data_IF_435766832448
#
_entry.id   IF_435766832448
#
_cell.length_a   1.000
_cell.length_b   1.000
_cell.length_c   1.000
_cell.angle_alpha   90.00
_cell.angle_beta   90.00
_cell.angle_gamma   90.00
#
_symmetry.space_group_name_H-M   'P 1'
#
loop_
_entity.id
_entity.type
_entity.pdbx_description
1 polymer ?
#
# COMPACT_ATOMS: atom_id res chain seq x y z
N UNK A 1 -5.40 5.60 -21.79
CA UNK A 1 -5.36 6.52 -21.18
C UNK A 1 -4.34 5.34 -19.86
N UNK A 2 -3.63 5.74 -19.17
CA UNK A 2 -2.83 4.62 -17.99
C UNK A 2 -3.23 4.83 -17.00
N UNK A 3 -4.16 4.38 -16.31
CA UNK A 3 -4.60 4.31 -14.92
C UNK A 3 -3.87 4.23 -13.96
N UNK A 4 -3.67 5.22 -13.14
CA UNK A 4 -3.10 4.88 -11.60
C UNK A 4 -3.54 4.40 -10.55
N UNK A 5 -2.66 3.38 -9.84
CA UNK A 5 -3.25 3.08 -8.66
C UNK A 5 -2.32 3.49 -7.86
N UNK A 6 -2.93 3.70 -6.33
CA UNK A 6 -2.07 3.79 -5.56
C UNK A 6 -1.97 2.99 -4.35
N UNK A 7 -1.09 2.44 -3.70
CA UNK A 7 -1.63 0.70 -2.77
C UNK A 7 -0.88 1.39 -1.66
N UNK A 8 -1.56 1.49 -0.71
CA UNK A 8 -0.75 2.34 0.87
C UNK A 8 -0.94 0.81 1.57
N UNK A 9 0.55 0.33 1.83
CA UNK A 9 0.74 -0.82 2.11
C UNK A 9 1.67 -1.19 3.69
N UNK A 10 1.75 -1.74 4.52
CA UNK A 10 2.54 -2.06 5.61
C UNK A 10 3.21 -3.46 4.98
N UNK A 11 4.80 -3.67 5.66
CA UNK A 11 5.89 -4.40 5.26
C UNK A 11 5.56 -5.76 6.64
N UNK A 12 4.85 -5.21 7.64
CA UNK A 12 4.41 -6.15 8.95
C UNK A 12 2.88 -6.81 8.61
N UNK A 13 2.22 -6.50 7.73
CA UNK A 13 0.66 -6.47 7.41
C UNK A 13 0.57 -7.81 6.82
N UNK A 14 -0.07 -8.73 7.30
CA UNK A 14 -0.17 -10.17 6.55
C UNK A 14 -1.14 -10.09 5.36
N UNK A 15 -2.01 -9.13 5.61
CA UNK A 15 -2.99 -8.75 4.35
C UNK A 15 -2.89 -8.10 3.12
N UNK A 16 -1.49 -7.24 3.21
CA UNK A 16 -0.52 -6.13 2.42
C UNK A 16 -0.06 -7.78 1.76
N UNK A 17 0.26 -8.59 1.92
CA UNK A 17 1.13 -9.80 1.87
C UNK A 17 0.16 -10.42 0.53
N UNK A 18 -0.74 -10.67 0.84
CA UNK A 18 -1.70 -11.21 0.52
C UNK A 18 -3.05 -10.52 -0.94
N UNK A 19 -2.69 -9.09 -0.64
CA UNK A 19 -2.96 -8.55 -1.48
C UNK A 19 -2.47 -7.81 -2.46
N UNK A 20 -0.81 -8.50 -2.65
CA UNK A 20 -0.35 -8.44 -3.51
C UNK A 20 -0.56 -9.27 -4.79
N UNK A 21 -1.09 -10.60 -4.97
CA UNK A 21 -1.68 -11.86 -5.83
C UNK A 21 -2.33 -10.81 -6.55
N UNK A 22 -3.40 -10.50 -6.35
CA UNK A 22 -4.55 -10.39 -6.90
C UNK A 22 -4.08 -8.95 -7.71
N UNK A 23 -3.66 -8.16 -7.31
CA UNK A 23 -2.62 -6.87 -8.05
C UNK A 23 -1.97 -7.36 -9.20
N UNK A 24 -0.83 -8.09 -8.91
CA UNK A 24 -0.01 -8.81 -10.15
C UNK A 24 -0.54 -9.78 -11.16
N UNK A 25 -2.05 -10.40 -10.32
CA UNK A 25 -2.06 -11.14 -11.91
C UNK A 25 -3.17 -10.24 -12.70
N UNK A 26 -3.64 -8.52 -12.47
CA UNK A 26 -4.01 -7.49 -13.42
C UNK A 26 -3.12 -7.12 -13.86
N UNK A 27 -2.15 -6.64 -13.01
CA UNK A 27 -1.23 -5.94 -14.17
C UNK A 27 -0.30 -6.77 -15.03
N UNK A 28 -0.61 -8.38 -15.02
CA UNK A 28 0.06 -9.31 -15.90
C UNK A 28 -0.82 -8.87 -17.82
N UNK A 29 -1.93 -8.79 -17.18
CA UNK A 29 -2.78 -8.55 -18.24
C UNK A 29 -3.13 -7.58 -19.03
N UNK A 30 -2.34 -6.06 -18.30
CA UNK A 30 -2.82 -4.66 -18.11
C UNK A 30 -1.89 -4.20 -18.19
N UNK A 31 -0.55 -3.38 -20.19
CA UNK A 31 -0.01 -2.81 -19.69
C UNK A 31 0.04 -1.30 -19.37
N UNK A 32 -1.24 -0.89 -19.31
CA UNK A 32 -1.81 0.17 -19.26
C UNK A 32 -2.37 0.76 -17.57
N UNK A 33 -1.99 0.38 -16.70
CA UNK A 33 -1.57 0.46 -15.26
C UNK A 33 -0.73 0.67 -14.88
N UNK A 34 -0.59 1.93 -13.71
CA UNK A 34 0.85 2.06 -13.15
C UNK A 34 0.49 1.93 -11.50
N UNK A 35 0.94 0.99 -11.13
CA UNK A 35 0.82 0.78 -9.33
C UNK A 35 1.78 1.82 -8.84
N UNK A 36 1.78 2.59 -7.70
CA UNK A 36 2.44 3.24 -7.04
C UNK A 36 2.31 2.70 -5.90
N UNK A 37 3.72 2.17 -4.59
CA UNK A 37 3.57 1.82 -3.65
C UNK A 37 3.68 3.08 -2.55
N UNK A 38 2.87 2.64 -1.27
CA UNK A 38 2.94 3.92 -0.39
C UNK A 38 2.85 3.45 0.77
N UNK A 39 4.46 3.07 1.37
CA UNK A 39 4.78 2.39 2.34
C UNK A 39 4.36 3.14 3.12
N UNK A 40 3.54 2.48 4.34
CA UNK A 40 2.98 3.23 5.37
C UNK A 40 3.62 2.56 6.75
N UNK A 41 3.62 2.93 8.24
CA UNK A 41 3.81 2.11 9.24
C UNK A 41 2.82 2.73 10.00
N UNK A 42 1.84 1.52 10.30
CA UNK A 42 0.52 1.74 11.22
C UNK A 42 0.87 2.00 12.71
N UNK A 43 0.55 2.86 13.13
CA UNK A 43 0.24 3.22 14.23
C UNK A 43 0.41 1.56 15.12
N UNK A 44 1.18 1.63 15.89
CA UNK A 44 0.65 0.34 16.80
C UNK A 44 0.38 0.92 17.67
N UNK A 45 -1.52 0.78 17.47
CA UNK A 45 -2.10 0.64 18.53
C UNK A 45 -1.89 -0.40 19.51
N UNK A 46 -1.42 -0.40 20.47
CA UNK A 46 -0.76 -1.76 21.24
C UNK A 46 -0.48 -3.32 20.39
N UNK A 47 0.82 -3.34 20.68
CA UNK A 47 1.20 -4.56 20.26
C UNK A 47 0.03 -5.83 20.46
N UNK A 48 -0.38 -6.11 19.37
CA UNK A 48 -1.02 -7.53 19.78
C UNK A 48 -0.29 -8.07 20.41
N UNK A 49 -1.34 -8.86 21.45
CA UNK A 49 -0.29 -9.58 22.57
C UNK A 49 -0.05 -10.88 21.32
N UNK A 50 0.70 -11.79 21.47
CA UNK A 50 0.94 -12.65 21.06
C UNK A 50 0.13 -13.58 20.73
N UNK A 51 -0.83 -13.43 21.92
CA UNK A 51 -1.90 -15.12 21.78
C UNK A 51 -3.12 -14.49 20.60
N UNK A 52 -3.35 -13.20 20.96
CA UNK A 52 -4.37 -12.46 19.52
C UNK A 52 -3.79 -12.37 18.37
N UNK A 53 -2.65 -12.46 18.20
CA UNK A 53 -1.82 -12.49 17.03
C UNK A 53 -1.50 -14.01 16.24
N UNK A 54 -1.94 -15.05 17.24
CA UNK A 54 -1.35 -16.41 17.16
C UNK A 54 -3.68 -16.82 16.39
N UNK A 55 -4.25 -16.37 17.42
CA UNK A 55 -6.02 -16.64 16.91
C UNK A 55 -5.86 -15.82 15.62
N UNK A 56 -5.66 -14.56 15.46
CA UNK A 56 -5.90 -13.86 13.69
C UNK A 56 -5.14 -15.01 13.04
N UNK A 57 -4.10 -15.27 12.99
CA UNK A 57 -3.62 -16.06 12.25
C UNK A 57 -4.42 -17.32 11.85
N UNK A 58 -4.33 -18.30 12.63
CA UNK A 58 -5.46 -19.65 12.48
C UNK A 58 -6.14 -19.58 12.46
N UNK A 59 -7.39 -18.28 12.71
CA UNK A 59 -8.68 -17.90 12.53
C UNK A 59 -8.75 -17.33 10.61
N UNK A 60 -8.15 -16.19 10.53
CA UNK A 60 -8.48 -15.66 9.73
C UNK A 60 -6.91 -15.42 8.41
N UNK A 61 -5.94 -15.49 9.25
CA UNK A 61 -4.97 -14.93 7.60
C UNK A 61 -4.24 -16.76 7.37
N UNK A 62 -4.29 -17.48 7.70
CA UNK A 62 -4.12 -19.02 6.91
C UNK A 62 -5.47 -19.24 6.07
N UNK A 63 -6.65 -19.31 6.43
CA UNK A 63 -7.70 -19.63 5.86
C UNK A 63 -7.77 -19.07 4.59
N UNK A 64 -8.18 -17.73 4.51
CA UNK A 64 -7.43 -17.07 4.02
C UNK A 64 -6.40 -16.89 2.41
N UNK A 65 -5.24 -17.19 3.60
CA UNK A 65 -3.74 -17.59 2.54
C UNK A 65 -4.30 -18.36 2.00
N UNK A 66 -4.97 -19.72 2.14
CA UNK A 66 -5.05 -20.93 1.69
C UNK A 66 -5.97 -20.75 0.65
N UNK A 67 -7.06 -20.33 0.84
CA UNK A 67 -8.31 -19.96 -0.48
C UNK A 67 -7.35 -19.04 -1.72
N UNK A 68 -6.98 -18.64 -1.17
CA UNK A 68 -5.62 -17.60 -2.52
C UNK A 68 -4.78 -18.22 -3.08
N UNK A 69 -4.04 -19.70 -2.27
CA UNK A 69 -3.17 -20.40 -2.83
C UNK A 69 -1.75 -19.50 -2.87
N UNK A 70 -1.69 -19.00 -1.92
CA UNK A 70 -0.26 -18.11 -1.53
C UNK A 70 0.05 -19.00 0.08
N UNK A 71 1.23 -19.17 0.04
CA UNK A 71 2.19 -19.63 0.62
C UNK A 71 2.84 -18.50 1.90
N UNK A 72 2.65 -18.47 3.62
CA UNK A 72 2.64 -17.47 4.10
C UNK A 72 3.03 -18.25 5.59
N UNK A 73 4.18 -17.40 6.31
CA UNK A 73 4.16 -17.96 7.54
C UNK A 73 3.94 -17.40 8.57
N UNK A 74 3.40 -17.32 9.69
CA UNK A 74 3.61 -16.40 11.12
C UNK A 74 5.12 -16.06 11.73
N UNK A 75 5.70 -15.05 11.50
CA UNK A 75 6.84 -14.55 11.64
C UNK A 75 7.32 -14.86 13.07
N UNK A 76 8.48 -15.70 13.18
CA UNK A 76 8.58 -15.66 14.93
C UNK A 76 9.84 -15.12 15.16
N UNK A 77 9.42 -13.62 15.28
CA UNK A 77 10.55 -12.96 15.21
C UNK A 77 10.20 -11.73 17.04
N UNK A 78 11.44 -11.55 17.22
CA UNK A 78 11.34 -11.17 18.29
C UNK A 78 12.32 -9.79 18.50
N UNK A 79 12.27 -9.33 19.19
CA UNK A 79 10.44 -8.00 19.30
C UNK A 79 9.94 -8.03 17.75
N UNK A 80 8.87 -8.09 17.85
CA UNK A 80 8.10 -7.67 16.26
C UNK A 80 8.41 -6.66 15.98
N UNK A 81 8.95 -6.75 14.42
CA UNK A 81 9.71 -5.53 14.01
C UNK A 81 9.17 -4.46 13.65
N UNK A 82 9.43 -2.91 13.76
CA UNK A 82 8.95 -2.07 13.07
C UNK A 82 8.76 -1.96 11.85
N UNK A 83 8.46 -1.66 10.57
CA UNK A 83 8.42 -1.45 9.26
C UNK A 83 9.02 0.13 8.67
N UNK A 84 9.45 1.18 9.79
CA UNK A 84 9.43 2.02 9.45
C UNK A 84 11.07 2.35 8.90
N UNK A 85 12.15 1.64 8.86
CA UNK A 85 13.26 1.62 8.27
C UNK A 85 13.39 0.77 6.46
N UNK A 86 12.33 -0.23 6.91
CA UNK A 86 11.92 -0.84 5.37
C UNK A 86 11.35 0.25 4.80
N UNK A 87 10.29 0.60 5.32
CA UNK A 87 9.59 2.13 4.64
C UNK A 87 10.22 2.94 3.99
N UNK A 88 11.29 3.59 5.05
CA UNK A 88 12.48 4.54 4.58
C UNK A 88 13.66 3.76 3.08
N UNK A 89 13.91 2.74 3.53
CA UNK A 89 15.00 2.00 2.55
C UNK A 89 13.86 1.88 1.07
N UNK A 90 12.16 1.67 0.83
CA UNK A 90 12.02 1.77 0.16
C UNK A 90 12.04 2.92 -1.22
N UNK A 91 12.25 4.02 -0.50
CA UNK A 91 12.65 5.55 -1.21
C UNK A 91 13.80 5.60 -1.84
N UNK A 92 14.66 4.73 -1.11
CA UNK A 92 16.06 4.43 -1.59
C UNK A 92 15.70 3.77 -2.66
N UNK A 93 14.98 2.72 -2.96
CA UNK A 93 15.14 1.51 -4.14
C UNK A 93 14.32 2.33 -4.96
N UNK A 94 13.43 3.03 -4.70
CA UNK A 94 12.30 3.82 -6.03
C UNK A 94 13.12 4.52 -6.71
N UNK A 95 14.08 5.49 -6.46
CA UNK A 95 15.06 6.14 -6.67
C UNK A 95 16.50 5.50 -7.46
N UNK A 96 16.42 4.23 -7.54
CA UNK A 96 17.20 3.36 -8.03
C UNK A 96 16.67 2.64 -8.93
N UNK A 97 15.21 2.24 -9.12
CA UNK A 97 14.14 1.44 -10.34
C UNK A 97 13.71 0.47 -9.86
N UNK A 98 13.85 0.18 -8.23
CA UNK A 98 13.86 -1.20 -7.84
C UNK A 98 12.61 -0.99 -6.86
N UNK A 99 11.84 -0.76 -7.27
CA UNK A 99 10.62 -0.14 -6.37
C UNK A 99 10.10 -1.59 -5.82
N UNK A 100 9.58 -2.45 -7.16
CA UNK A 100 8.81 -3.30 -6.92
C UNK A 100 9.10 -4.40 -6.37
N UNK A 101 10.46 -4.53 -6.87
CA UNK A 101 11.76 -6.01 -6.48
C UNK A 101 12.10 -5.52 -5.19
N UNK A 102 11.86 -4.43 -4.82
CA UNK A 102 12.05 -4.20 -2.76
C UNK A 102 10.52 -4.40 -2.27
N UNK A 103 9.82 -4.49 -2.80
CA UNK A 103 8.36 -4.45 -2.00
C UNK A 103 8.52 -6.33 -2.12
N UNK A 104 8.85 -6.97 -2.78
CA UNK A 104 8.51 -7.99 -3.37
C UNK A 104 9.74 -8.45 -2.31
N UNK A 105 10.94 -8.56 -2.47
CA UNK A 105 11.88 -8.68 -1.75
C UNK A 105 11.01 -9.51 -0.10
N UNK A 106 11.26 -7.46 0.03
CA UNK A 106 11.49 -7.50 2.28
C UNK A 106 9.84 -8.21 2.58
N UNK A 107 8.60 -8.22 1.81
CA UNK A 107 7.38 -8.87 2.27
C UNK A 107 7.67 -10.54 2.30
N UNK A 108 8.86 -11.12 1.24
CA UNK A 108 9.06 -12.31 0.87
C UNK A 108 10.28 -12.72 2.31
N UNK A 109 10.77 -11.52 2.40
CA UNK A 109 11.88 -12.11 3.36
C UNK A 109 11.20 -12.28 5.21
N UNK A 110 10.09 -11.25 5.76
CA UNK A 110 9.53 -11.43 6.68
C UNK A 110 8.20 -12.60 6.47
N UNK A 111 7.53 -12.99 5.78
CA UNK A 111 6.17 -13.62 5.53
C UNK A 111 6.79 -14.94 5.15
N UNK A 112 7.75 -15.04 4.37
CA UNK A 112 8.28 -16.67 3.74
C UNK A 112 9.58 -16.99 4.58
N UNK A 113 10.52 -15.61 5.06
CA UNK A 113 11.86 -16.33 5.65
C UNK A 113 11.91 -16.17 7.00
N UNK A 114 11.18 -15.53 7.88
CA UNK A 114 11.14 -15.40 9.04
C UNK A 114 12.25 -14.11 9.02
N UNK A 115 12.94 -12.82 8.36
CA UNK A 115 13.90 -12.33 8.89
C UNK A 115 13.23 -10.64 8.94
N UNK A 116 14.34 -10.75 10.21
CA UNK A 116 13.84 -9.40 10.87
C UNK A 116 14.19 -8.21 9.95
N UNK A 117 12.86 -7.28 9.45
CA UNK A 117 13.39 -6.50 8.40
C UNK A 117 13.07 -4.65 9.37
N UNK A 118 13.25 -4.99 10.42
CA UNK A 118 13.43 -4.15 12.05
C UNK A 118 14.83 -3.41 11.28
N UNK A 119 15.95 -4.45 11.10
CA UNK A 119 17.66 -3.88 11.25
C UNK A 119 18.21 -4.16 10.22
N UNK A 120 18.72 -2.66 10.32
CA UNK A 120 19.81 -2.07 9.42
C UNK A 120 20.51 -3.35 8.01
N UNK A 121 21.35 -4.27 9.41
CA UNK A 121 22.11 -5.36 8.26
C UNK A 121 21.03 -6.56 7.88
N UNK A 122 19.78 -6.55 8.32
CA UNK A 122 19.23 -7.86 7.10
C UNK A 122 18.52 -6.63 5.88
N UNK A 123 17.83 -5.33 6.22
CA UNK A 123 17.83 -4.95 5.14
C UNK A 123 18.72 -4.45 3.78
N UNK A 124 20.14 -4.24 4.89
CA UNK A 124 21.33 -4.29 3.29
C UNK A 124 21.64 -5.41 3.29
N UNK A 125 21.30 -6.48 3.54
CA UNK A 125 21.44 -7.36 2.58
C UNK A 125 20.03 -8.07 1.60
N UNK A 126 19.28 -7.61 1.67
CA UNK A 126 17.79 -8.00 1.03
C UNK A 126 17.72 -6.60 0.11
N UNK A 127 18.26 -5.54 0.26
CA UNK A 127 18.81 -4.20 -0.54
C UNK A 127 19.72 -5.17 -1.90
N UNK A 128 21.09 -5.54 -1.51
CA UNK A 128 21.73 -6.03 -2.13
C UNK A 128 21.34 -7.24 -3.21
N UNK A 129 20.80 -7.93 -2.29
CA UNK A 129 19.80 -9.17 -3.43
C UNK A 129 18.86 -9.30 -4.50
N UNK A 130 18.53 -7.67 -4.30
CA UNK A 130 17.84 -7.13 -5.80
C UNK A 130 18.99 -6.34 -6.81
N UNK A 131 19.98 -6.09 -6.33
CA UNK A 131 21.29 -5.27 -7.05
C UNK A 131 21.25 -4.08 -6.50
N UNK A 132 20.62 -3.75 -5.70
CA UNK A 132 21.12 -2.26 -5.15
C UNK A 132 22.57 -1.64 -4.25
N UNK A 133 22.70 -0.77 -4.48
CA UNK A 133 24.18 -0.85 -3.75
C UNK A 133 24.40 -1.26 -2.35
N UNK A 134 25.30 -2.02 -1.87
CA UNK A 134 24.62 -2.47 -0.48
C UNK A 134 25.78 -1.02 0.46
N UNK A 135 26.36 -0.65 0.29
CA UNK A 135 27.22 0.46 0.73
C UNK A 135 25.98 1.82 1.32
N UNK A 136 25.57 2.15 -0.30
CA UNK A 136 25.28 3.85 -0.15
C UNK A 136 23.66 3.57 0.56
N UNK A 137 22.71 1.94 0.39
CA UNK A 137 21.83 1.84 0.99
C UNK A 137 21.93 1.79 2.53
N UNK A 138 22.73 1.01 3.15
CA UNK A 138 23.48 0.83 4.59
C UNK A 138 23.41 2.45 4.75
N UNK A 139 24.35 3.20 4.44
CA UNK A 139 24.30 4.91 4.58
C UNK A 139 23.37 5.55 4.55
N UNK A 140 22.10 5.16 3.48
CA UNK A 140 21.22 5.99 3.75
C UNK A 140 19.86 5.54 4.88
N UNK A 141 19.99 4.39 5.47
CA UNK A 141 19.75 4.25 6.99
C UNK A 141 20.05 4.49 7.88
N UNK A 142 21.57 4.08 7.90
CA UNK A 142 21.83 4.99 9.03
C UNK A 142 22.06 6.50 9.23
N UNK A 143 22.04 6.81 8.31
CA UNK A 143 21.89 8.40 8.01
C UNK A 143 19.97 8.88 8.51
N UNK A 144 19.33 7.83 8.04
CA UNK A 144 17.87 8.05 7.60
C UNK A 144 17.86 9.63 7.07
N UNK A 145 17.92 9.49 5.65
CA UNK A 145 17.76 10.61 4.51
C UNK A 145 16.79 10.03 3.98
N UNK A 146 15.69 9.34 4.06
CA UNK A 146 14.37 9.04 3.50
C UNK A 146 13.48 9.73 4.35
N UNK A 147 13.72 9.50 6.24
CA UNK A 147 12.87 10.17 7.30
C UNK A 147 12.04 10.85 6.90
N UNK A 148 12.22 12.35 6.43
CA UNK A 148 11.12 13.14 6.38
C UNK A 148 10.27 12.92 4.77
N UNK A 149 10.83 12.56 4.14
CA UNK A 149 9.74 11.74 2.86
C UNK A 149 9.03 11.18 3.62
N UNK A 150 9.30 9.91 3.75
CA UNK A 150 8.40 8.77 4.71
C UNK A 150 7.18 9.50 5.96
N UNK A 151 7.81 10.16 6.30
CA UNK A 151 7.30 11.02 7.66
C UNK A 151 5.84 12.26 6.54
N UNK A 152 6.53 12.48 5.53
CA UNK A 152 5.39 13.19 4.62
C UNK A 152 4.35 12.68 4.25
N UNK A 153 5.08 11.16 3.62
CA UNK A 153 4.06 10.08 2.99
C UNK A 153 2.68 9.69 4.02
N UNK A 154 3.70 9.49 5.71
CA UNK A 154 2.48 8.68 6.82
C UNK A 154 1.35 10.20 6.92
N UNK A 155 1.73 11.56 6.84
CA UNK A 155 0.63 12.89 7.52
C UNK A 155 -0.09 13.07 5.81
N UNK A 156 0.58 12.44 4.93
CA UNK A 156 -0.99 12.69 3.56
C UNK A 156 -1.61 11.69 3.49
N UNK A 157 -1.38 10.32 3.72
CA UNK A 157 -1.54 8.78 4.11
C UNK A 157 -3.13 9.09 5.36
N UNK A 158 -3.00 9.76 6.07
CA UNK A 158 -3.45 9.64 7.12
C UNK A 158 -4.40 10.76 7.60
N UNK A 159 -3.91 12.59 7.17
CA UNK A 159 -4.69 13.35 7.49
C UNK A 159 -5.53 13.88 5.97
N UNK A 160 -4.52 13.55 4.67
CA UNK A 160 -5.34 13.88 3.70
C UNK A 160 -6.51 12.58 3.05
N UNK A 161 -5.79 11.69 2.34
CA UNK A 161 -6.00 10.15 2.17
C UNK A 161 -7.31 9.75 2.93
N UNK A 162 -7.06 9.62 4.58
CA UNK A 162 -7.81 9.34 5.61
C UNK A 162 -7.37 7.42 5.74
N UNK A 163 -6.65 6.88 5.32
CA UNK A 163 -6.29 5.96 5.24
C UNK A 163 -6.09 5.09 7.17
N UNK A 164 -7.25 4.90 7.37
CA UNK A 164 -7.52 4.06 8.95
C UNK A 164 -6.97 2.76 8.97
N UNK A 165 -6.53 1.61 7.38
CA UNK A 165 -5.97 0.63 7.59
C UNK A 165 -5.50 0.20 6.05
N UNK A 166 -4.44 -0.95 6.43
CA UNK A 166 -3.88 -1.63 5.33
C UNK A 166 -4.37 -2.80 4.97
N UNK A 167 -4.26 -3.67 3.70
CA UNK A 167 -3.97 -2.41 2.55
C UNK A 167 -5.42 -1.18 2.24
N UNK A 168 -4.93 -0.25 1.98
CA UNK A 168 -5.53 0.55 0.73
C UNK A 168 -5.58 0.76 -0.80
N UNK A 169 -6.00 0.61 -1.49
CA UNK A 169 -6.27 0.67 -2.72
C UNK A 169 -6.94 1.98 -3.21
N UNK A 170 -6.05 2.95 -3.68
CA UNK A 170 -6.89 3.92 -4.60
C UNK A 170 -6.65 4.10 -5.67
N UNK A 171 -7.69 4.05 -6.63
CA UNK A 171 -8.17 3.93 -8.10
C UNK A 171 -8.62 5.01 -8.85
N UNK A 172 -8.20 6.20 -9.33
CA UNK A 172 -8.63 7.32 -9.56
C UNK A 172 -9.26 8.35 -8.36
N UNK A 173 -10.75 8.49 -8.01
CA UNK A 173 -11.53 8.70 -6.37
C UNK A 173 -11.65 7.96 -5.88
N UNK A 174 -11.71 6.71 -6.37
CA UNK A 174 -12.39 5.53 -5.49
C UNK A 174 -11.34 4.84 -4.79
N UNK A 175 -12.06 4.95 -2.97
CA UNK A 175 -11.13 3.97 -2.13
C UNK A 175 -11.63 2.95 -1.73
N UNK A 176 -10.66 1.45 -1.61
CA UNK A 176 -11.31 0.45 -0.81
C UNK A 176 -10.38 0.07 -0.54
N UNK A 177 -10.28 -0.38 1.04
CA UNK A 177 -10.03 -1.05 1.47
C UNK A 177 -9.78 -2.54 1.86
N UNK A 178 -8.56 -3.63 2.77
CA UNK A 178 -8.65 -4.37 2.52
C UNK A 178 -8.18 -5.46 1.35
N UNK A 179 -8.38 -6.44 1.17
CA UNK A 179 -7.92 -7.57 0.08
C UNK A 179 -9.55 -7.18 -0.78
N UNK A 180 -8.81 -7.21 -2.11
CA UNK A 180 -9.82 -7.05 -3.19
C UNK A 180 -9.48 -8.46 -3.93
N UNK A 181 -10.75 -9.05 -5.12
CA UNK A 181 -9.81 -10.46 -5.76
C UNK A 181 -9.56 -9.22 -7.08
N UNK A 182 -9.59 -9.98 -8.03
CA UNK A 182 -8.78 -9.80 -9.53
C UNK A 182 -10.03 -9.36 -10.44
N UNK A 183 -11.02 -9.58 -10.29
CA UNK A 183 -12.78 -9.44 -10.66
C UNK A 183 -12.60 -7.71 -9.94
N UNK A 184 -12.77 -7.58 -8.66
CA UNK A 184 -12.86 -6.51 -8.13
C UNK A 184 -12.33 -5.25 -8.56
N UNK A 185 -10.91 -5.36 -8.75
CA UNK A 185 -9.95 -4.82 -8.73
C UNK A 185 -10.06 -3.59 -10.70
N UNK A 186 -10.21 -4.79 -11.49
CA UNK A 186 -10.82 -4.71 -12.53
C UNK A 186 -11.93 -3.98 -13.39
N UNK A 187 -12.56 -4.21 -12.40
CA UNK A 187 -14.17 -3.39 -12.38
C UNK A 187 -14.07 -2.02 -11.98
N UNK A 188 -13.28 -1.55 -10.63
CA UNK A 188 -12.89 -0.79 -10.61
C UNK A 188 -12.15 0.36 -11.47
N UNK A 189 -11.27 -0.78 -12.11
CA UNK A 189 -10.17 0.09 -13.24
C UNK A 189 -11.52 0.48 -14.49
N UNK A 190 -12.05 -0.16 -14.34
CA UNK A 190 -13.48 0.36 -16.04
C UNK A 190 -14.30 1.05 -15.38
N UNK A 191 -14.35 1.23 -14.28
CA UNK A 191 -15.21 2.73 -13.91
C UNK A 191 -14.39 3.57 -13.88
N UNK A 192 -13.24 4.18 -13.86
CA UNK A 192 -12.20 5.56 -13.44
C UNK A 192 -11.95 5.27 -14.95
N UNK A 193 -12.34 4.38 -15.98
CA UNK A 193 -11.97 4.53 -16.86
C UNK A 193 -12.82 4.78 -18.22
N UNK A 194 -14.24 5.40 -17.56
CA UNK A 194 -15.65 5.58 -18.25
C UNK A 194 -15.34 7.25 -18.19
N UNK A 195 -15.91 8.32 -18.82
CA UNK A 195 -16.13 9.36 -19.06
C UNK A 195 -16.63 9.81 -17.45
N UNK A 196 -16.22 10.82 -17.01
CA UNK A 196 -16.75 11.16 -15.88
C UNK A 196 -17.89 12.09 -16.13
N UNK A 197 -19.80 11.46 -16.23
CA UNK A 197 -20.35 12.65 -16.54
C UNK A 197 -20.42 14.09 -15.97
N UNK A 198 -19.81 15.28 -15.87
CA UNK A 198 -19.70 16.44 -15.72
C UNK A 198 -21.20 16.50 -14.92
N UNK A 199 -21.30 16.61 -13.93
CA UNK A 199 -22.55 17.16 -13.22
C UNK A 199 -22.74 18.68 -14.08
N UNK A 200 -23.15 19.07 -15.02
CA UNK A 200 -23.86 20.32 -15.00
C UNK A 200 -25.08 20.55 -14.09
N UNK A 201 -24.36 21.46 -13.26
CA UNK A 201 -24.88 22.03 -12.64
C UNK A 201 -25.75 23.16 -13.04
N UNK A 202 -27.15 22.78 -13.55
CA UNK A 202 -28.04 23.68 -14.19
C UNK A 202 -28.30 24.90 -12.92
N UNK A 203 -27.54 26.05 -12.88
CA UNK A 203 -27.92 26.96 -12.24
C UNK A 203 -29.48 27.66 -12.98
N UNK A 204 -30.44 27.35 -12.51
CA UNK A 204 -31.37 28.19 -13.54
C UNK A 204 -31.56 29.29 -11.85
N UNK A 205 -31.40 30.39 -12.65
CA UNK A 205 -31.65 31.91 -12.56
C UNK A 205 -33.19 31.60 -13.10
N UNK A 206 -33.78 30.81 -11.66
CA UNK A 206 -35.36 32.28 -12.00
C UNK A 206 -34.93 33.04 -11.69
N UNK A 207 -35.47 33.96 -12.58
CA UNK A 207 -35.76 35.39 -12.39
C UNK A 207 -37.20 35.26 -12.24
N UNK A 208 -37.79 35.25 -11.22
CA UNK A 208 -39.24 35.49 -10.57
C UNK A 208 -39.67 36.65 -11.64
N UNK A 209 -40.39 36.67 -12.31
CA UNK A 209 -41.18 38.01 -12.66
C UNK A 209 -42.03 37.99 -11.04
N UNK A 210 -42.49 38.68 -10.81
CA UNK A 210 -43.57 38.87 -9.69
C UNK A 210 -44.59 39.69 -10.64
N UNK A 211 -45.94 39.38 -10.30
CA UNK A 211 -47.06 40.32 -11.40
C UNK A 211 -47.34 41.80 -10.51
N UNK A 212 -46.56 42.55 -10.33
CA UNK A 212 -47.12 44.01 -10.10
C UNK A 212 -46.35 44.75 -11.43
N UNK A 213 -46.95 45.56 -12.64
CA UNK A 213 -45.78 45.77 -13.47
C UNK A 213 -45.68 47.58 -13.11
N UNK A 214 -44.57 48.33 -13.89
CA UNK A 214 -44.15 49.18 -14.17
C UNK A 214 -44.92 50.40 -13.77
N UNK A 215 -44.54 51.38 -12.59
CA UNK A 215 -44.38 52.81 -13.31
C UNK A 215 -43.25 53.53 -13.37
#
# INVERSE_FOLDING_TARGET
MTVKISVYSDYVCPFCFLAKQPLYEVLKEKDDINIEWIPLEQPMQSPLYPEDRLQLWREIVYPLAQKMGVSIILPNVQPYPSSRLASEGYYFARENGKADEYNDRLMHAFFGEQQNIGQINVLTRLAADIGLDKQAYREALEQRLYKNIHNKALHDAYNETGVTRTPLLVIGCTKVAGIQSKEEIECLIEQERKPKKKKISLLMSGQSCGPNGCQ
#
